data_IF_014826818428
#
_entry.id   IF_014826818428
#
_cell.length_a   1.000
_cell.length_b   1.000
_cell.length_c   1.000
_cell.angle_alpha   90.00
_cell.angle_beta   90.00
_cell.angle_gamma   90.00
#
_symmetry.space_group_name_H-M   'P 1'
#
loop_
_entity.id
_entity.type
_entity.pdbx_description
1 polymer ?
#
# COMPACT_ATOMS: atom_id res chain seq x y z
N UNK A 1 -34.54 -55.23 -7.28
CA UNK A 1 -34.95 -53.98 -7.11
C UNK A 1 -33.49 -52.83 -7.59
N UNK A 2 -33.42 -52.58 -8.36
CA UNK A 2 -32.12 -52.04 -9.61
C UNK A 2 -31.84 -51.22 -8.23
N UNK A 3 -30.87 -50.85 -7.46
CA UNK A 3 -29.64 -50.28 -7.60
C UNK A 3 -29.71 -48.48 -7.92
N UNK A 4 -30.01 -48.40 -9.17
CA UNK A 4 -30.35 -47.49 -9.95
C UNK A 4 -31.61 -46.59 -9.38
N UNK A 5 -32.69 -47.02 -8.84
CA UNK A 5 -33.63 -46.20 -8.65
C UNK A 5 -33.82 -45.96 -7.52
N UNK A 6 -32.82 -46.44 -6.54
CA UNK A 6 -32.62 -45.84 -4.97
C UNK A 6 -31.66 -44.26 -4.94
N UNK A 7 -31.06 -44.51 -6.33
CA UNK A 7 -29.66 -43.13 -5.86
C UNK A 7 -29.82 -42.43 -7.17
N UNK A 8 -31.01 -42.79 -8.04
CA UNK A 8 -31.05 -41.53 -9.21
C UNK A 8 -31.06 -40.20 -8.68
N UNK A 9 -31.85 -39.68 -7.79
CA UNK A 9 -31.72 -38.45 -7.51
C UNK A 9 -31.15 -37.82 -7.21
N UNK A 10 -29.79 -38.66 -6.79
CA UNK A 10 -28.66 -37.85 -5.84
C UNK A 10 -27.55 -38.00 -6.97
N UNK A 11 -27.57 -38.40 -8.74
CA UNK A 11 -26.45 -38.77 -9.14
C UNK A 11 -26.95 -37.95 -10.51
N UNK A 12 -25.76 -36.96 -11.02
CA UNK A 12 -26.15 -36.24 -12.29
C UNK A 12 -25.95 -37.17 -13.55
N UNK A 13 -26.24 -36.66 -14.86
CA UNK A 13 -25.96 -37.78 -16.22
C UNK A 13 -24.81 -38.20 -16.26
N UNK A 14 -23.55 -37.63 -15.85
CA UNK A 14 -22.10 -37.38 -16.00
C UNK A 14 -21.63 -38.71 -14.24
N UNK A 15 -22.66 -39.05 -13.94
CA UNK A 15 -22.17 -39.65 -12.76
C UNK A 15 -21.57 -39.09 -11.14
N UNK A 16 -21.54 -37.45 -11.39
CA UNK A 16 -21.38 -36.86 -9.73
C UNK A 16 -22.58 -36.62 -8.97
N UNK A 17 -22.07 -36.96 -8.08
CA UNK A 17 -22.95 -36.88 -6.86
C UNK A 17 -23.68 -35.47 -6.39
N UNK A 18 -25.15 -35.05 -6.72
CA UNK A 18 -25.52 -34.21 -6.54
C UNK A 18 -25.79 -33.90 -5.23
N UNK A 19 -24.90 -33.13 -4.58
CA UNK A 19 -24.92 -32.62 -3.24
C UNK A 19 -24.73 -31.33 -3.15
N UNK A 20 -25.73 -30.71 -3.48
CA UNK A 20 -26.44 -29.26 -3.22
C UNK A 20 -25.91 -29.20 -1.68
N UNK A 21 -24.69 -29.21 -1.30
CA UNK A 21 -24.19 -28.50 -0.02
C UNK A 21 -24.97 -27.50 0.00
N UNK A 22 -25.85 -27.46 0.85
CA UNK A 22 -26.61 -25.68 1.20
C UNK A 22 -25.43 -24.84 0.91
N UNK A 23 -25.13 -23.56 0.45
CA UNK A 23 -24.07 -22.46 0.25
C UNK A 23 -24.53 -21.90 2.03
N UNK A 24 -23.32 -22.23 2.75
CA UNK A 24 -23.49 -21.19 4.07
C UNK A 24 -23.87 -19.46 3.41
N UNK A 25 -25.00 -19.07 4.67
CA UNK A 25 -25.43 -17.92 4.26
C UNK A 25 -24.16 -17.66 4.65
N UNK A 26 -23.90 -15.69 3.64
CA UNK A 26 -22.97 -15.33 4.53
C UNK A 26 -23.36 -14.32 5.87
N UNK A 27 -22.59 -14.58 7.03
CA UNK A 27 -22.87 -14.16 8.23
C UNK A 27 -21.97 -12.84 8.45
N UNK A 28 -22.74 -11.22 7.76
CA UNK A 28 -21.87 -10.07 7.77
C UNK A 28 -21.84 -10.01 9.65
N UNK A 29 -20.58 -9.23 9.62
CA UNK A 29 -20.67 -8.68 10.75
C UNK A 29 -21.34 -8.25 11.22
N UNK A 30 -22.17 -8.19 12.10
CA UNK A 30 -23.04 -7.93 13.54
C UNK A 30 -22.23 -6.44 14.18
N UNK A 31 -23.21 -5.76 14.93
CA UNK A 31 -22.55 -4.70 15.24
C UNK A 31 -22.32 -5.41 16.72
N UNK A 32 -22.66 -6.35 17.73
CA UNK A 32 -22.10 -7.23 18.49
C UNK A 32 -20.56 -7.93 18.45
N UNK A 33 -20.55 -7.93 17.16
CA UNK A 33 -19.51 -8.52 17.06
C UNK A 33 -18.20 -7.30 16.20
N UNK A 34 -18.40 -6.39 16.33
CA UNK A 34 -17.75 -5.10 15.80
C UNK A 34 -17.63 -4.00 17.53
N UNK A 35 -18.47 -4.85 18.36
CA UNK A 35 -18.06 -4.03 19.20
C UNK A 35 -17.11 -5.01 20.23
N UNK A 36 -16.95 -6.47 20.17
CA UNK A 36 -16.27 -7.34 20.73
C UNK A 36 -14.67 -6.98 20.33
N UNK A 37 -14.97 -6.91 19.29
CA UNK A 37 -13.41 -6.27 18.22
C UNK A 37 -13.04 -4.98 19.01
N UNK A 38 -13.91 -4.10 19.06
CA UNK A 38 -13.13 -2.92 19.73
C UNK A 38 -13.08 -3.19 21.15
N UNK A 39 -14.01 -3.64 21.87
CA UNK A 39 -13.23 -4.18 23.31
C UNK A 39 -12.13 -5.02 23.61
N UNK A 40 -11.53 -5.78 22.88
CA UNK A 40 -10.81 -6.77 22.92
C UNK A 40 -9.46 -5.99 22.48
N UNK A 41 -9.50 -4.80 21.04
CA UNK A 41 -8.50 -4.70 21.13
C UNK A 41 -8.08 -3.42 22.50
N UNK A 42 -9.06 -2.97 22.99
CA UNK A 42 -9.33 -1.89 24.30
C UNK A 42 -8.67 -2.49 25.54
N UNK A 43 -8.62 -3.44 25.67
CA UNK A 43 -8.36 -4.46 26.37
C UNK A 43 -6.69 -4.59 26.55
N UNK A 44 -6.62 -5.09 25.21
CA UNK A 44 -5.05 -5.57 24.88
C UNK A 44 -3.66 -4.15 24.75
N UNK A 45 -4.55 -3.02 24.47
CA UNK A 45 -3.71 -1.68 24.51
C UNK A 45 -3.84 -1.29 26.19
N UNK A 46 -4.82 -1.32 26.92
CA UNK A 46 -4.73 -1.51 28.55
C UNK A 46 -3.37 -2.55 28.77
N UNK A 47 -3.85 -3.54 28.82
CA UNK A 47 -2.66 -4.16 29.38
C UNK A 47 -1.23 -4.53 28.93
N UNK A 48 -0.72 -3.58 27.79
CA UNK A 48 0.40 -2.64 27.20
C UNK A 48 0.51 -1.24 28.14
N UNK A 49 -0.35 -0.71 28.70
CA UNK A 49 -0.27 0.40 29.17
C UNK A 49 -0.46 1.66 28.35
N UNK A 50 -1.48 1.80 26.89
CA UNK A 50 -1.22 2.01 26.18
C UNK A 50 -2.68 2.83 25.58
N UNK A 51 -2.98 3.94 25.02
CA UNK A 51 -4.47 4.78 25.58
C UNK A 51 -5.34 4.21 24.55
N UNK A 52 -6.34 3.95 24.57
CA UNK A 52 -7.70 3.48 24.29
C UNK A 52 -8.44 4.05 22.68
N UNK A 53 -8.09 5.76 23.16
CA UNK A 53 -8.64 6.52 22.39
C UNK A 53 -8.14 6.88 20.60
N UNK A 54 -7.26 6.32 20.37
CA UNK A 54 -6.57 5.88 19.31
C UNK A 54 -7.42 4.69 18.18
N UNK A 55 -8.69 4.80 18.04
CA UNK A 55 -9.54 4.14 16.85
C UNK A 55 -10.30 4.41 16.50
N UNK A 56 -10.91 4.69 15.46
CA UNK A 56 -11.68 5.32 14.42
C UNK A 56 -12.45 3.96 13.05
N UNK A 57 -13.83 4.28 13.60
CA UNK A 57 -14.32 3.78 12.56
C UNK A 57 -15.34 4.76 11.59
N UNK A 58 -14.42 3.85 10.37
CA UNK A 58 -15.33 4.68 8.89
C UNK A 58 -16.86 3.87 8.46
N UNK A 59 -17.51 3.73 8.60
CA UNK A 59 -18.67 3.11 7.99
C UNK A 59 -19.47 3.93 6.88
N UNK A 60 -19.95 3.00 5.69
CA UNK A 60 -20.39 3.90 4.73
C UNK A 60 -21.73 4.07 5.07
N UNK A 61 -22.02 5.40 4.81
CA UNK A 61 -23.50 5.86 4.69
C UNK A 61 -24.33 5.38 4.19
N UNK A 62 -25.05 4.45 5.06
CA UNK A 62 -26.24 3.56 4.60
C UNK A 62 -27.21 4.37 3.55
N UNK A 63 -27.76 3.46 2.66
CA UNK A 63 -28.44 3.96 1.25
C UNK A 63 -28.06 4.77 -0.29
N UNK A 64 -27.36 4.75 -0.26
CA UNK A 64 -26.65 4.89 -1.87
C UNK A 64 -25.58 3.21 -2.78
N UNK A 65 -26.56 2.78 -2.75
CA UNK A 65 -25.83 2.00 -4.04
C UNK A 65 -24.81 3.22 -4.80
N UNK A 66 -23.50 3.75 -4.44
CA UNK A 66 -22.82 3.86 -5.78
C UNK A 66 -22.46 3.26 -6.85
N UNK A 67 -23.67 3.14 -7.43
CA UNK A 67 -23.51 2.55 -9.08
C UNK A 67 -23.01 3.58 -9.53
N UNK A 68 -21.64 4.13 -8.92
CA UNK A 68 -20.73 4.75 -9.88
C UNK A 68 -19.72 3.96 -10.74
N UNK A 69 -20.24 3.51 -12.06
CA UNK A 69 -19.15 2.89 -12.88
C UNK A 69 -17.65 3.59 -12.19
N UNK A 70 -16.86 3.29 -11.49
CA UNK A 70 -15.39 3.37 -11.49
C UNK A 70 -15.44 3.15 -12.59
N UNK A 71 -14.19 3.70 -13.24
CA UNK A 71 -13.84 3.17 -14.50
C UNK A 71 -12.69 1.41 -14.20
N UNK A 72 -13.64 0.54 -14.82
CA UNK A 72 -13.67 -0.86 -14.17
C UNK A 72 -12.04 -1.17 -14.85
N UNK A 73 -11.12 -1.48 -13.70
CA UNK A 73 -9.47 -1.90 -14.30
C UNK A 73 -8.92 -0.43 -14.70
N UNK A 74 -7.83 -0.40 -14.29
CA UNK A 74 -7.04 1.07 -14.83
C UNK A 74 -6.83 1.14 -15.97
N UNK A 75 -7.66 1.49 -16.91
CA UNK A 75 -7.99 1.79 -18.21
C UNK A 75 -6.79 2.83 -19.10
N UNK A 76 -5.54 2.65 -18.46
CA UNK A 76 -3.96 3.52 -18.97
C UNK A 76 -3.19 2.93 -18.61
N UNK A 77 -1.53 3.09 -18.88
CA UNK A 77 -0.27 2.84 -18.49
C UNK A 77 -0.01 4.14 -17.13
N UNK A 78 0.59 3.99 -16.00
CA UNK A 78 0.70 5.01 -15.26
C UNK A 78 1.98 5.99 -15.98
N UNK A 79 2.29 5.16 -17.42
CA UNK A 79 3.68 6.02 -18.21
C UNK A 79 2.54 6.83 -19.03
N UNK A 80 3.41 7.94 -19.65
CA UNK A 80 2.45 8.55 -20.64
C UNK A 80 2.20 7.70 -22.10
N UNK A 81 1.19 8.23 -22.86
CA UNK A 81 0.67 7.55 -23.52
C UNK A 81 2.30 7.34 -25.00
N UNK A 82 2.17 6.67 -26.22
CA UNK A 82 3.51 6.74 -26.98
C UNK A 82 3.06 7.74 -27.39
N UNK A 83 2.47 9.20 -28.11
CA UNK A 83 2.32 9.95 -28.07
C UNK A 83 3.09 10.88 -27.43
N UNK A 84 2.82 10.98 -26.17
CA UNK A 84 2.89 12.09 -24.78
C UNK A 84 4.46 11.64 -25.15
N UNK A 85 4.73 9.65 -24.85
CA UNK A 85 6.35 9.86 -25.17
C UNK A 85 7.88 10.81 -26.49
N UNK A 86 6.45 10.42 -27.46
CA UNK A 86 7.38 11.03 -28.90
C UNK A 86 7.44 12.24 -28.62
N UNK A 87 6.20 12.95 -27.75
CA UNK A 87 6.50 14.64 -27.73
C UNK A 87 7.50 14.72 -26.41
N UNK A 88 7.80 14.04 -25.06
CA UNK A 88 9.00 14.25 -24.88
C UNK A 88 10.14 14.08 -25.43
N UNK A 89 10.28 13.00 -26.24
CA UNK A 89 11.77 12.86 -27.04
C UNK A 89 12.10 13.45 -28.36
N UNK A 90 10.97 14.08 -28.57
CA UNK A 90 11.38 15.29 -29.61
C UNK A 90 11.99 16.66 -28.71
N UNK A 91 11.94 16.92 -27.26
CA UNK A 91 12.24 18.00 -26.69
C UNK A 91 13.78 17.15 -26.57
N UNK A 92 15.03 18.41 -26.82
CA UNK A 92 16.24 18.36 -26.85
C UNK A 92 16.70 17.97 -25.50
N UNK A 93 15.89 18.80 -24.50
CA UNK A 93 16.45 19.28 -23.24
C UNK A 93 15.38 18.29 -22.46
N UNK A 94 14.56 17.10 -22.63
CA UNK A 94 14.08 16.12 -22.00
C UNK A 94 14.46 14.98 -22.64
N UNK A 95 15.62 14.61 -23.14
CA UNK A 95 16.37 13.25 -23.40
C UNK A 95 16.36 12.74 -22.18
N UNK A 96 15.55 11.82 -21.69
CA UNK A 96 15.60 10.81 -20.69
C UNK A 96 16.10 9.24 -21.76
N UNK A 97 17.21 9.12 -21.64
CA UNK A 97 17.30 7.47 -22.62
C UNK A 97 16.86 6.25 -21.91
N UNK A 98 16.11 6.10 -23.04
CA UNK A 98 14.96 4.98 -23.06
C UNK A 98 15.48 3.93 -22.17
N UNK A 99 14.60 3.97 -21.41
CA UNK A 99 15.05 3.03 -20.24
C UNK A 99 14.40 1.67 -20.35
N UNK A 100 15.07 0.72 -19.92
CA UNK A 100 15.14 -1.48 -20.39
C UNK A 100 13.30 -1.55 -20.60
N UNK A 101 12.86 -0.91 -19.18
CA UNK A 101 11.08 -1.59 -19.41
C UNK A 101 9.92 -0.75 -20.04
N UNK A 102 10.97 0.72 -20.69
CA UNK A 102 9.87 0.94 -22.00
C UNK A 102 9.50 -0.24 -23.40
N UNK A 103 10.63 -1.38 -23.15
CA UNK A 103 9.82 -2.31 -24.37
C UNK A 103 8.82 -3.56 -23.67
N UNK A 104 8.17 -3.01 -22.84
CA UNK A 104 7.15 -3.75 -21.81
C UNK A 104 5.93 -3.74 -21.78
N UNK A 105 5.15 -2.73 -22.70
CA UNK A 105 3.88 -2.25 -22.08
C UNK A 105 3.09 -2.62 -23.36
N UNK A 106 1.98 -3.93 -23.65
CA UNK A 106 1.27 -4.06 -24.40
C UNK A 106 -0.21 -4.10 -22.89
N UNK A 107 -1.53 -3.71 -23.91
CA UNK A 107 -2.47 -3.28 -22.59
C UNK A 107 -3.29 -5.52 -22.61
N UNK A 108 -3.04 -6.30 -23.13
CA UNK A 108 -2.92 -7.47 -22.95
C UNK A 108 -2.29 -7.89 -21.23
N UNK A 109 -0.94 -7.45 -20.85
CA UNK A 109 -0.72 -7.40 -19.37
C UNK A 109 -1.42 -7.12 -18.53
N UNK A 110 -2.18 -6.45 -18.75
CA UNK A 110 -3.05 -6.18 -17.57
C UNK A 110 -4.00 -7.27 -16.92
N UNK A 111 -4.71 -8.37 -17.82
CA UNK A 111 -4.74 -9.46 -17.15
C UNK A 111 -4.26 -10.65 -16.90
N UNK A 112 -2.70 -10.36 -17.06
CA UNK A 112 -1.92 -11.68 -16.40
C UNK A 112 -1.84 -11.63 -14.56
N UNK A 113 -2.33 -10.45 -14.13
CA UNK A 113 -1.69 -10.85 -12.74
C UNK A 113 -2.66 -11.98 -11.80
N UNK A 114 -1.94 -12.81 -11.68
CA UNK A 114 -2.15 -13.83 -11.13
C UNK A 114 -1.56 -14.27 -10.34
N UNK A 115 -0.96 -14.70 -9.02
CA UNK A 115 -0.70 -14.71 -8.03
C UNK A 115 -0.38 -16.61 -8.23
N UNK A 116 0.75 -17.39 -7.96
CA UNK A 116 1.37 -18.37 -8.61
C UNK A 116 0.01 -19.77 -7.97
N UNK A 117 -0.67 -19.22 -6.84
CA UNK A 117 -1.87 -20.20 -6.29
C UNK A 117 -3.02 -20.07 -6.64
N UNK A 118 -3.14 -19.01 -7.80
CA UNK A 118 -4.66 -18.26 -8.11
C UNK A 118 -5.78 -19.08 -7.82
N UNK A 119 -5.52 -20.52 -8.24
CA UNK A 119 -7.03 -21.17 -8.05
C UNK A 119 -7.22 -22.03 -6.32
N UNK A 120 -6.07 -21.78 -5.97
CA UNK A 120 -6.29 -22.72 -4.54
C UNK A 120 -6.42 -20.92 -3.70
N UNK A 121 -6.29 -19.95 -3.96
CA UNK A 121 -6.72 -18.67 -3.68
C UNK A 121 -8.00 -18.19 -4.18
N UNK A 122 -8.24 -18.49 -5.17
CA UNK A 122 -10.27 -18.27 -5.85
C UNK A 122 -10.95 -19.14 -4.75
N UNK A 123 -10.54 -20.44 -4.58
CA UNK A 123 -11.38 -21.55 -4.17
C UNK A 123 -11.59 -20.81 -2.86
N UNK A 124 -10.53 -20.66 -2.19
CA UNK A 124 -10.51 -20.08 -0.24
C UNK A 124 -11.97 -18.72 0.12
N UNK A 125 -11.63 -17.20 -1.19
CA UNK A 125 -12.35 -16.59 -1.46
C UNK A 125 -13.89 -16.84 -1.57
N UNK A 126 -14.52 -18.52 -2.40
CA UNK A 126 -15.81 -18.23 -2.76
C UNK A 126 -16.15 -18.94 -1.53
N UNK A 127 -16.12 -18.97 -0.06
CA UNK A 127 -16.48 -19.04 1.16
C UNK A 127 -16.52 -18.33 1.69
N UNK A 128 -18.30 -17.54 1.73
CA UNK A 128 -18.55 -16.26 2.73
C UNK A 128 -17.88 -16.57 3.99
N UNK A 129 -17.74 -15.16 4.51
CA UNK A 129 -17.64 -14.43 5.62
C UNK A 129 -18.05 -15.30 6.51
N UNK A 130 -17.57 -15.94 7.34
CA UNK A 130 -17.67 -15.83 9.10
C UNK A 130 -17.03 -16.26 10.01
N UNK A 131 -17.11 -15.41 10.98
CA UNK A 131 -16.27 -15.15 12.03
C UNK A 131 -16.28 -16.25 13.52
N UNK A 132 -17.45 -16.01 13.60
CA UNK A 132 -17.42 -17.23 14.47
C UNK A 132 -17.02 -18.93 14.29
N UNK A 133 -16.73 -19.23 12.62
CA UNK A 133 -15.88 -20.33 12.26
C UNK A 133 -14.49 -20.29 12.27
N UNK A 134 -13.88 -19.09 11.69
CA UNK A 134 -12.60 -18.88 11.59
C UNK A 134 -11.67 -18.00 12.35
N UNK A 135 -12.74 -17.09 13.23
CA UNK A 135 -12.01 -15.62 14.06
C UNK A 135 -10.46 -15.48 13.22
N UNK A 136 -11.10 -15.20 12.21
CA UNK A 136 -10.20 -14.05 10.87
C UNK A 136 -10.84 -12.79 10.82
N UNK A 137 -10.30 -11.82 10.94
CA UNK A 137 -10.19 -10.46 10.32
C UNK A 137 -9.36 -10.67 9.46
N UNK A 138 -10.06 -9.34 8.25
CA UNK A 138 -9.14 -8.48 7.18
C UNK A 138 -8.33 -7.59 7.76
N UNK A 139 -6.92 -7.35 7.03
CA UNK A 139 -6.22 -6.52 8.05
C UNK A 139 -5.72 -5.87 6.30
N UNK A 140 -5.36 -4.76 6.07
CA UNK A 140 -5.04 -4.09 4.80
C UNK A 140 -3.62 -3.01 5.63
N UNK A 141 -2.73 -3.97 4.59
CA UNK A 141 -1.05 -2.66 4.66
C UNK A 141 -0.74 -2.12 3.92
N UNK A 142 -0.29 -0.52 3.89
CA UNK A 142 0.02 -0.37 2.36
C UNK A 142 1.50 0.38 2.73
N UNK A 143 2.01 0.28 3.64
CA UNK A 143 3.76 0.38 4.24
C UNK A 143 4.64 -1.23 4.31
N UNK A 144 5.07 -1.33 5.45
CA UNK A 144 5.98 -2.19 5.31
C UNK A 144 5.21 -3.57 5.75
N UNK A 145 4.30 -3.58 6.06
CA UNK A 145 3.04 -4.85 5.81
C UNK A 145 2.73 -5.40 5.04
N UNK A 146 3.62 -4.78 3.87
CA UNK A 146 3.16 -5.66 2.67
C UNK A 146 4.37 -6.18 2.23
N UNK A 147 5.96 -5.97 3.04
CA UNK A 147 7.18 -6.95 2.47
C UNK A 147 7.14 -7.95 2.18
N UNK A 148 7.70 -8.79 1.44
CA UNK A 148 7.92 -10.43 1.23
C UNK A 148 8.54 -10.60 2.67
N UNK A 149 9.36 -10.07 3.29
CA UNK A 149 10.68 -10.34 3.77
C UNK A 149 10.13 -9.85 5.31
N UNK A 150 9.43 -9.13 5.91
CA UNK A 150 8.77 -8.53 7.14
C UNK A 150 7.48 -9.02 7.22
N UNK A 151 6.70 -9.97 6.79
CA UNK A 151 5.56 -9.97 6.64
C UNK A 151 4.70 -9.64 8.49
N UNK A 152 3.69 -9.60 8.85
CA UNK A 152 2.87 -9.87 9.87
C UNK A 152 2.92 -11.32 10.49
N UNK A 153 3.64 -11.26 11.59
CA UNK A 153 4.33 -12.42 12.46
C UNK A 153 3.20 -13.42 13.04
N UNK A 154 3.32 -14.42 12.69
CA UNK A 154 2.35 -15.22 13.13
C UNK A 154 1.13 -15.56 11.70
N UNK A 155 1.28 -14.91 10.27
CA UNK A 155 0.26 -15.57 8.97
C UNK A 155 0.81 -17.09 9.01
N UNK A 156 -0.52 -17.98 8.47
CA UNK A 156 -0.13 -18.82 7.85
C UNK A 156 0.55 -18.83 6.57
N UNK A 157 0.83 -20.61 6.36
CA UNK A 157 0.52 -20.48 4.57
C UNK A 157 -0.10 -19.66 4.04
N UNK A 158 -1.20 -20.45 4.23
CA UNK A 158 -2.73 -20.13 3.57
C UNK A 158 -3.14 -18.88 3.45
N UNK A 159 -2.50 -18.12 4.79
CA UNK A 159 -3.32 -16.51 5.06
C UNK A 159 -2.33 -15.75 3.92
N UNK A 160 -0.72 -16.16 3.75
CA UNK A 160 0.30 -15.10 3.16
C UNK A 160 0.34 -15.69 1.42
N UNK A 161 -0.80 -16.48 1.50
CA UNK A 161 -1.19 -16.72 -0.41
C UNK A 161 -2.16 -15.55 -0.60
N UNK A 162 -3.52 -15.40 0.80
CA UNK A 162 -3.95 -14.70 0.86
C UNK A 162 -3.62 -13.08 0.74
N UNK A 163 -2.89 -12.57 0.47
CA UNK A 163 -1.92 -11.01 0.87
C UNK A 163 -2.45 -10.55 -0.98
N UNK A 164 -3.42 -10.33 -1.22
CA UNK A 164 -4.15 -9.41 -1.94
C UNK A 164 -4.06 -8.17 -2.59
N UNK A 165 -3.40 -7.57 -3.37
CA UNK A 165 -3.42 -6.35 -3.38
C UNK A 165 -5.12 -5.53 -4.18
N UNK A 166 -5.00 -4.61 -3.26
CA UNK A 166 -6.29 -3.51 -3.11
C UNK A 166 -6.05 -1.97 -3.10
N UNK A 167 -6.74 -1.44 -3.21
CA UNK A 167 -7.08 0.08 -3.47
C UNK A 167 -8.06 0.43 -2.45
N UNK A 168 -7.96 1.25 -1.29
CA UNK A 168 -8.91 2.16 -0.94
C UNK A 168 -9.03 3.09 -2.06
N UNK A 169 -10.43 3.39 -1.60
CA UNK A 169 -11.10 4.13 -3.07
C UNK A 169 -10.90 5.87 -1.82
N UNK A 170 -10.95 6.57 -2.51
CA UNK A 170 -10.88 8.40 -2.30
C UNK A 170 -11.63 8.57 -1.14
N UNK A 171 -13.11 8.21 -1.50
CA UNK A 171 -14.04 7.98 -0.81
C UNK A 171 -13.93 8.06 0.60
N UNK A 172 -13.12 6.93 0.82
CA UNK A 172 -12.51 6.92 2.85
C UNK A 172 -12.47 8.25 2.84
N UNK A 173 -11.39 9.37 2.26
CA UNK A 173 -11.50 10.56 3.08
C UNK A 173 -9.68 10.36 3.41
N UNK A 174 -9.06 9.51 2.52
CA UNK A 174 -7.63 9.53 3.31
C UNK A 174 -6.69 9.76 2.20
N UNK A 175 -5.39 10.16 2.39
CA UNK A 175 -4.31 10.32 1.59
C UNK A 175 -3.20 9.59 2.34
N UNK A 176 -2.10 8.40 1.29
CA UNK A 176 -0.89 7.90 1.78
C UNK A 176 0.16 8.65 2.13
N UNK A 177 0.70 9.32 3.01
CA UNK A 177 1.94 10.22 3.10
C UNK A 177 3.28 9.76 3.81
N UNK A 178 4.68 10.20 3.69
CA UNK A 178 5.55 10.23 4.65
C UNK A 178 5.00 11.34 6.14
N UNK A 179 4.53 10.33 7.40
CA UNK A 179 3.81 11.06 8.14
C UNK A 179 4.12 10.57 9.85
N UNK A 180 4.68 9.25 9.53
CA UNK A 180 5.02 8.61 10.76
C UNK A 180 6.79 8.65 11.39
N UNK A 181 6.98 9.23 12.34
CA UNK A 181 8.06 9.46 12.89
C UNK A 181 8.77 8.15 13.99
N UNK A 182 9.13 7.27 13.57
CA UNK A 182 9.76 6.26 14.53
C UNK A 182 10.52 6.88 15.85
N UNK A 183 10.40 7.18 16.58
CA UNK A 183 10.84 8.09 17.76
C UNK A 183 11.63 7.79 18.24
N UNK A 184 12.54 6.79 18.79
CA UNK A 184 13.91 6.08 19.22
C UNK A 184 14.92 5.82 18.18
N UNK A 185 14.22 5.91 16.86
CA UNK A 185 15.08 5.38 15.60
C UNK A 185 15.37 6.55 14.60
N UNK A 186 14.83 7.20 15.06
CA UNK A 186 14.64 8.57 14.51
C UNK A 186 14.45 8.54 12.62
N UNK A 187 13.13 7.83 11.90
CA UNK A 187 13.08 7.40 10.84
C UNK A 187 11.55 7.75 10.58
N UNK A 188 11.22 8.01 9.34
CA UNK A 188 10.06 8.59 8.94
C UNK A 188 9.83 6.99 8.35
N UNK A 189 8.19 6.93 8.11
CA UNK A 189 7.73 6.05 7.71
C UNK A 189 6.04 6.31 6.98
N UNK A 190 5.76 5.63 6.57
CA UNK A 190 4.19 5.66 5.49
C UNK A 190 2.76 5.50 6.73
N UNK A 191 2.31 6.81 6.86
CA UNK A 191 0.79 6.67 7.47
C UNK A 191 -0.10 7.34 6.43
N UNK A 192 -1.48 7.33 6.54
CA UNK A 192 -2.77 8.12 6.09
C UNK A 192 -2.88 9.44 7.04
N UNK A 193 -2.99 10.39 6.49
CA UNK A 193 -3.62 11.78 6.75
C UNK A 193 -5.17 11.95 6.13
N UNK A 194 -5.57 12.14 7.13
CA UNK A 194 -7.52 13.01 6.50
C UNK A 194 -7.31 13.99 5.76
N UNK A 195 -7.76 13.50 4.56
CA UNK A 195 -7.94 15.12 3.62
C UNK A 195 -9.30 15.69 4.02
N UNK A 196 -9.17 17.00 4.49
CA UNK A 196 -10.56 17.80 4.85
C UNK A 196 -10.02 19.14 4.20
N UNK A 197 -11.07 19.54 3.56
CA UNK A 197 -11.19 20.77 2.84
C UNK A 197 -11.37 21.88 4.02
N UNK A 198 -10.58 23.26 4.30
CA UNK A 198 -10.88 23.94 5.17
C UNK A 198 -12.22 24.92 5.07
N UNK A 199 -12.90 24.86 4.00
CA UNK A 199 -13.42 25.76 3.72
C UNK A 199 -14.88 24.95 3.72
N UNK A 200 -15.21 23.77 3.77
CA UNK A 200 -16.58 22.94 3.55
C UNK A 200 -16.46 21.97 4.12
N UNK A 201 -15.18 21.50 4.77
CA UNK A 201 -14.81 20.46 5.74
C UNK A 201 -15.26 18.83 5.27
N UNK A 202 -15.27 18.90 4.23
CA UNK A 202 -15.51 17.60 3.44
C UNK A 202 -14.29 17.26 2.69
N UNK A 203 -13.92 16.51 2.60
CA UNK A 203 -12.24 16.30 1.73
C UNK A 203 -12.62 14.98 0.97
N UNK A 204 -12.41 14.79 0.09
CA UNK A 204 -12.38 13.54 -0.92
C UNK A 204 -10.53 13.03 -1.05
N UNK A 205 -10.18 11.99 -0.60
CA UNK A 205 -8.67 11.53 -0.29
C UNK A 205 -8.41 11.36 -1.61
N UNK A 206 -7.66 10.10 -2.01
CA UNK A 206 -6.93 9.55 -2.99
C UNK A 206 -7.13 7.85 -2.92
N UNK A 207 -7.02 7.32 -4.11
CA UNK A 207 -7.24 5.96 -4.09
C UNK A 207 -5.78 5.66 -3.77
N UNK A 208 -5.49 4.53 -2.86
CA UNK A 208 -4.81 4.18 -1.96
C UNK A 208 -4.34 2.63 -2.65
N UNK A 209 -3.21 2.26 -3.37
CA UNK A 209 -2.91 0.74 -3.20
C UNK A 209 -2.35 0.02 -2.18
N UNK A 210 -2.75 -1.27 -1.67
CA UNK A 210 -1.87 -1.62 -0.80
C UNK A 210 -2.34 -3.02 -0.75
N UNK A 211 -2.37 -4.26 0.39
CA UNK A 211 -2.24 -5.56 0.26
C UNK A 211 -3.50 -5.59 1.65
N UNK A 212 -4.65 -6.47 1.43
CA UNK A 212 -5.39 -6.75 2.11
C UNK A 212 -5.16 -8.21 2.51
N UNK A 213 -5.33 -8.88 3.69
CA UNK A 213 -4.83 -10.13 3.99
C UNK A 213 -5.65 -10.37 5.39
N UNK A 214 -6.18 -11.96 5.33
CA UNK A 214 -6.81 -12.28 6.11
C UNK A 214 -6.13 -12.67 7.69
N UNK A 215 -6.05 -12.54 8.67
CA UNK A 215 -5.08 -12.86 10.09
C UNK A 215 -6.02 -13.14 10.87
N UNK A 216 -5.85 -13.85 11.66
CA UNK A 216 -6.47 -14.46 12.83
C UNK A 216 -6.58 -12.95 13.93
N UNK A 217 -7.57 -13.32 14.42
CA UNK A 217 -8.06 -12.07 15.02
C UNK A 217 -7.10 -11.44 16.39
N UNK A 218 -7.13 -12.68 17.27
CA UNK A 218 -5.78 -12.00 18.44
C UNK A 218 -4.40 -11.95 18.00
N UNK A 219 -4.22 -12.21 16.79
CA UNK A 219 -3.01 -11.88 16.42
C UNK A 219 -3.45 -10.33 15.82
N UNK A 220 -3.62 -9.95 14.88
CA UNK A 220 -3.90 -8.93 14.42
C UNK A 220 -4.44 -8.06 15.92
N UNK A 221 -5.22 -8.03 16.70
CA UNK A 221 -5.17 -7.12 18.05
C UNK A 221 -4.03 -6.79 18.31
N UNK A 222 -3.01 -7.68 18.89
CA UNK A 222 -1.59 -8.22 19.17
C UNK A 222 -0.57 -7.17 18.64
N UNK A 223 -0.51 -7.46 17.27
CA UNK A 223 0.21 -6.73 15.67
C UNK A 223 -0.46 -4.96 16.22
N UNK A 224 -1.64 -4.49 16.52
CA UNK A 224 -1.89 -3.50 16.19
C UNK A 224 -1.97 -2.70 17.72
N UNK A 225 -1.56 -3.31 18.86
CA UNK A 225 -1.51 -3.31 20.12
C UNK A 225 0.20 -2.65 20.53
N UNK A 226 0.64 -3.69 19.66
CA UNK A 226 2.22 -3.95 20.00
C UNK A 226 3.24 -2.95 18.80
N UNK A 227 3.22 -4.02 17.58
CA UNK A 227 4.01 -3.15 16.17
C UNK A 227 3.79 -1.90 15.88
N UNK A 228 2.25 -1.44 15.48
CA UNK A 228 1.76 -0.63 14.78
C UNK A 228 1.08 0.58 15.98
N UNK A 229 1.26 0.48 17.25
CA UNK A 229 0.97 0.86 18.56
C UNK A 229 0.94 2.30 18.26
N UNK A 230 1.99 3.09 17.34
CA UNK A 230 2.03 4.78 17.17
C UNK A 230 0.89 4.71 16.10
N UNK A 231 0.01 3.94 15.75
CA UNK A 231 -1.03 4.50 14.91
C UNK A 231 -2.22 4.38 15.07
N UNK A 232 -3.21 5.22 14.91
CA UNK A 232 -4.65 4.90 15.06
C UNK A 232 -5.05 3.66 14.83
N UNK A 233 -5.82 2.81 15.02
CA UNK A 233 -6.54 1.90 14.39
C UNK A 233 -7.62 2.15 13.90
N UNK A 234 -7.80 2.23 12.21
CA UNK A 234 -9.03 2.60 11.45
C UNK A 234 -9.30 1.09 10.91
N UNK A 235 -11.18 1.28 11.39
CA UNK A 235 -11.82 -0.23 10.78
C UNK A 235 -12.75 0.70 10.10
N UNK A 236 -12.26 0.01 8.42
CA UNK A 236 -13.21 0.95 7.42
C UNK A 236 -13.39 0.03 6.42
N UNK A 237 -14.57 -0.03 6.19
CA UNK A 237 -16.32 -0.14 5.60
C UNK A 237 -15.56 -1.30 4.21
N UNK A 238 -15.81 -2.18 4.04
CA UNK A 238 -15.54 -3.43 2.74
C UNK A 238 -16.00 -2.44 1.97
N UNK A 239 -17.05 -1.81 1.45
CA UNK A 239 -17.38 -0.86 0.50
C UNK A 239 -16.38 0.43 0.37
N UNK A 240 -15.41 0.47 0.68
CA UNK A 240 -14.25 1.69 0.58
C UNK A 240 -13.35 0.64 0.07
N UNK A 241 -13.16 -0.67 -0.61
CA UNK A 241 -12.26 -1.63 -0.90
C UNK A 241 -12.78 -1.84 -2.12
N UNK A 242 -11.80 -1.71 -3.43
CA UNK A 242 -11.81 -2.22 -4.15
C UNK A 242 -10.46 -3.26 -4.58
N UNK A 243 -10.71 -4.71 -4.78
CA UNK A 243 -10.03 -5.06 -5.73
C UNK A 243 -8.97 -4.60 -6.68
N UNK A 244 -7.66 -4.75 -7.00
CA UNK A 244 -6.91 -4.20 -8.24
C UNK A 244 -7.22 -5.32 -9.49
N UNK A 245 -7.52 -5.83 -8.97
CA UNK A 245 -8.27 -7.24 -10.11
C UNK A 245 -9.69 -8.10 -9.79
N UNK A 246 -10.46 -8.73 -10.31
CA UNK A 246 -11.83 -8.30 -9.78
C UNK A 246 -12.17 -10.03 -9.69
N UNK A 247 -11.34 -10.96 -10.12
CA UNK A 247 -11.16 -12.26 -9.20
C UNK A 247 -11.11 -12.20 -7.69
N UNK A 248 -10.34 -11.74 -7.14
CA UNK A 248 -9.91 -11.19 -6.01
C UNK A 248 -10.29 -11.04 -4.85
N UNK A 249 -11.86 -10.60 -5.10
CA UNK A 249 -12.81 -10.21 -4.04
C UNK A 249 -12.39 -10.70 -2.36
N UNK A 250 -12.82 -9.89 -1.26
CA UNK A 250 -12.80 -10.08 0.13
C UNK A 250 -14.20 -10.49 0.37
N UNK A 251 -14.12 -11.87 0.33
CA UNK A 251 -15.31 -12.65 0.90
C UNK A 251 -16.60 -11.43 1.49
N UNK A 252 -17.62 -11.53 0.74
CA UNK A 252 -18.89 -10.41 1.27
C UNK A 252 -19.24 -10.86 2.69
N UNK A 253 -19.78 -9.59 3.61
CA UNK A 253 -19.94 -9.77 4.85
C UNK A 253 -18.44 -9.67 6.03
N UNK A 254 -17.58 -9.18 5.11
CA UNK A 254 -16.42 -8.75 5.75
C UNK A 254 -16.97 -8.07 7.02
N UNK A 255 -17.76 -6.69 6.82
CA UNK A 255 -18.36 -5.74 7.21
C UNK A 255 -16.78 -4.68 7.28
N UNK A 256 -15.58 -4.51 8.19
CA UNK A 256 -14.62 -4.06 8.30
C UNK A 256 -13.42 -5.02 8.27
N UNK A 257 -12.08 -4.06 7.55
CA UNK A 257 -10.96 -3.93 7.01
C UNK A 257 -10.28 -3.31 8.49
N UNK A 258 -8.88 -3.71 9.32
CA UNK A 258 -8.47 -3.42 10.04
C UNK A 258 -7.41 -2.51 9.58
N UNK A 259 -6.48 -1.32 9.44
CA UNK A 259 -6.07 -0.43 8.81
C UNK A 259 -5.19 0.16 9.71
N UNK A 260 -3.81 0.48 9.55
CA UNK A 260 -2.96 1.65 10.47
C UNK A 260 -3.60 2.62 10.16
N UNK A 261 -4.25 3.37 10.43
CA UNK A 261 -4.84 5.08 10.66
C UNK A 261 -3.88 6.21 10.53
N UNK A 262 -4.32 7.33 11.17
CA UNK A 262 -3.58 8.23 11.30
C UNK A 262 -2.30 8.09 12.22
N UNK A 263 -1.34 8.08 11.94
CA UNK A 263 -0.12 8.83 13.29
C UNK A 263 -1.15 9.42 14.49
N UNK A 264 -0.32 8.72 15.60
CA UNK A 264 -0.67 9.21 16.60
C UNK A 264 -0.19 10.76 17.06
N UNK A 265 -0.98 11.58 17.10
CA UNK A 265 -0.18 13.22 17.60
C UNK A 265 -0.38 13.45 19.00
N UNK A 266 0.64 14.01 19.37
CA UNK A 266 0.73 14.24 20.83
C UNK A 266 1.05 15.99 21.22
N UNK A 267 1.41 16.80 19.58
CA UNK A 267 1.74 18.10 19.95
C UNK A 267 0.24 18.67 19.64
N UNK A 268 0.19 20.32 20.50
CA UNK A 268 -0.32 20.90 19.99
C UNK A 268 -0.58 21.70 18.55
N UNK A 269 0.61 21.58 17.82
CA UNK A 269 0.35 21.68 16.28
C UNK A 269 1.02 20.62 15.03
N UNK A 270 0.07 19.54 14.84
CA UNK A 270 0.30 17.83 14.29
C UNK A 270 1.61 18.61 12.98
N UNK A 271 0.94 19.77 12.70
CA UNK A 271 2.01 20.26 11.01
C UNK A 271 2.95 20.70 11.60
N UNK A 272 3.69 21.39 12.83
CA UNK A 272 4.99 21.78 12.92
C UNK A 272 6.34 20.67 12.78
N UNK A 273 7.23 21.27 11.92
CA UNK A 273 8.51 20.97 11.70
C UNK A 273 9.40 20.82 13.10
N UNK A 274 9.00 21.51 13.75
CA UNK A 274 9.59 21.53 15.10
C UNK A 274 9.16 20.97 16.41
N UNK A 275 8.84 19.98 16.44
CA UNK A 275 7.86 18.95 17.03
C UNK A 275 9.40 18.11 17.90
N UNK A 276 9.80 18.69 18.88
CA UNK A 276 11.41 17.56 19.61
C UNK A 276 10.30 16.56 20.48
N UNK A 277 8.89 16.49 20.64
CA UNK A 277 8.29 15.37 21.46
C UNK A 277 8.65 13.78 20.74
N UNK A 278 9.81 12.98 20.60
CA UNK A 278 9.87 11.75 20.13
C UNK A 278 8.72 10.81 20.30
N UNK A 279 8.04 11.12 20.77
CA UNK A 279 6.68 10.70 21.60
C UNK A 279 5.47 10.72 20.10
N UNK A 280 5.67 12.19 19.66
CA UNK A 280 4.97 12.37 18.68
C UNK A 280 4.94 11.41 17.60
N UNK A 281 4.27 11.04 17.00
CA UNK A 281 4.13 10.03 16.09
C UNK A 281 3.66 10.57 14.92
N UNK A 282 2.85 11.62 14.27
CA UNK A 282 2.95 12.51 13.76
C UNK A 282 3.38 13.56 13.16
N UNK A 283 4.19 13.31 12.64
CA UNK A 283 5.75 14.07 11.86
C UNK A 283 6.23 14.12 10.47
N UNK A 284 6.43 15.55 9.60
CA UNK A 284 6.79 15.07 8.61
C UNK A 284 8.41 14.69 8.36
N UNK A 285 8.80 14.10 7.41
CA UNK A 285 10.42 14.22 7.58
C UNK A 285 11.50 14.88 7.03
N UNK A 286 12.34 15.07 8.84
CA UNK A 286 13.20 16.12 9.09
C UNK A 286 14.52 16.03 8.59
N UNK A 287 15.92 16.56 8.58
CA UNK A 287 17.11 15.79 8.46
C UNK A 287 17.60 15.04 9.45
N UNK A 288 16.98 14.98 10.89
CA UNK A 288 17.30 14.33 11.82
C UNK A 288 15.97 12.96 11.72
N UNK A 289 14.89 13.24 10.65
CA UNK A 289 14.17 12.09 10.58
C UNK A 289 13.96 12.28 9.22
N UNK A 290 14.67 11.54 8.39
CA UNK A 290 14.58 11.63 7.14
C UNK A 290 13.43 10.08 6.62
N UNK A 291 13.31 10.36 5.12
CA UNK A 291 12.70 9.37 4.57
C UNK A 291 14.06 8.55 4.44
N UNK A 292 14.03 6.90 4.44
CA UNK A 292 14.94 6.18 3.74
C UNK A 292 14.80 5.30 2.63
N UNK A 293 16.09 5.44 2.25
CA UNK A 293 15.92 4.26 0.69
C UNK A 293 15.85 3.01 1.16
N UNK A 294 15.95 2.56 2.08
CA UNK A 294 15.93 1.01 2.78
C UNK A 294 14.70 0.49 2.91
N UNK A 295 14.19 1.50 3.62
CA UNK A 295 12.75 1.52 4.09
C UNK A 295 12.01 1.74 2.27
N UNK A 296 12.10 2.54 1.57
CA UNK A 296 11.38 2.88 0.04
C UNK A 296 12.06 1.15 -0.64
N UNK A 297 12.67 0.62 -0.39
CA UNK A 297 13.19 -0.44 -1.30
C UNK A 297 12.47 -1.68 -1.07
N UNK A 298 12.13 -1.76 0.38
CA UNK A 298 11.10 -3.06 1.12
C UNK A 298 9.96 -2.49 0.53
N UNK A 299 9.07 -1.36 1.09
CA UNK A 299 7.72 -1.61 0.13
C UNK A 299 7.46 -1.71 -1.14
N UNK A 300 8.41 -0.94 -1.88
CA UNK A 300 8.38 -1.16 -3.17
C UNK A 300 7.96 -2.55 -3.43
N UNK A 301 9.43 -3.35 -3.32
CA UNK A 301 9.51 -4.33 -3.24
C UNK A 301 8.66 -5.43 -2.76
N UNK A 302 7.67 -5.46 -1.71
CA UNK A 302 6.40 -5.70 -1.59
C UNK A 302 5.15 -5.44 -2.70
N UNK A 303 5.60 -4.65 -3.59
CA UNK A 303 4.85 -4.31 -4.87
C UNK A 303 5.59 -5.43 -5.61
N UNK A 304 6.46 -5.25 -5.82
CA UNK A 304 7.08 -5.93 -6.97
C UNK A 304 7.32 -7.65 -6.79
N UNK A 305 6.66 -8.07 -6.20
CA UNK A 305 6.81 -9.12 -5.56
C UNK A 305 5.51 -10.18 -6.61
N UNK A 306 4.72 -9.43 -7.13
CA UNK A 306 3.63 -10.28 -7.69
C UNK A 306 4.05 -10.38 -9.04
N UNK A 307 3.56 -11.63 -9.91
CA UNK A 307 4.52 -11.47 -11.05
C UNK A 307 3.39 -12.76 -11.74
N UNK A 308 3.19 -11.61 -13.05
CA UNK A 308 2.24 -12.80 -14.03
C UNK A 308 2.65 -14.22 -14.04
N UNK A 309 1.94 -14.74 -15.39
CA UNK A 309 2.02 -16.83 -15.58
C UNK A 309 3.01 -16.57 -16.44
N UNK A 310 3.55 -15.17 -17.07
CA UNK A 310 4.41 -15.38 -18.10
C UNK A 310 6.07 -14.98 -17.13
N UNK A 311 6.36 -14.91 -15.48
CA UNK A 311 7.20 -14.98 -15.35
C UNK A 311 8.60 -13.90 -15.35
N UNK A 312 7.78 -13.14 -15.87
CA UNK A 312 8.65 -11.74 -15.79
C UNK A 312 8.46 -10.56 -14.83
N UNK A 313 9.38 -9.60 -13.89
CA UNK A 313 8.55 -8.94 -13.15
C UNK A 313 7.79 -7.59 -13.28
N UNK A 314 5.95 -8.02 -12.92
CA UNK A 314 4.87 -7.30 -13.25
C UNK A 314 4.00 -6.48 -12.52
N UNK A 315 4.97 -6.71 -11.10
CA UNK A 315 3.91 -6.19 -10.30
C UNK A 315 4.73 -4.57 -10.57
N UNK A 316 5.28 -4.31 -11.61
CA UNK A 316 5.52 -2.70 -11.78
C UNK A 316 4.34 -1.51 -11.44
N UNK A 317 3.57 -2.63 -12.00
CA UNK A 317 1.89 -1.42 -12.30
C UNK A 317 1.61 -1.09 -10.50
N UNK A 318 1.68 -2.29 -9.83
CA UNK A 318 1.21 -1.93 -8.49
C UNK A 318 2.49 -1.05 -7.60
N UNK A 319 3.11 -1.28 -8.13
CA UNK A 319 4.60 -0.51 -7.46
C UNK A 319 4.64 1.07 -7.92
N UNK A 320 4.61 1.31 -9.35
CA UNK A 320 3.98 2.38 -10.11
C UNK A 320 3.07 3.53 -9.31
N UNK A 321 1.41 2.63 -8.97
CA UNK A 321 0.35 3.07 -8.28
C UNK A 321 0.94 3.33 -6.73
N UNK A 322 1.65 2.62 -5.92
CA UNK A 322 2.19 2.80 -4.38
C UNK A 322 3.14 4.24 -4.71
N UNK A 323 3.59 4.40 -5.66
CA UNK A 323 4.89 5.73 -5.81
C UNK A 323 3.73 6.92 -6.29
N UNK A 324 2.96 6.63 -6.97
CA UNK A 324 1.81 7.99 -7.35
C UNK A 324 0.85 8.50 -6.23
N UNK A 325 0.69 7.31 -5.33
CA UNK A 325 -0.39 7.56 -4.43
C UNK A 325 0.32 8.16 -3.40
N UNK A 326 1.19 7.89 -3.27
CA UNK A 326 2.30 8.47 -1.39
C UNK A 326 2.60 9.88 -1.86
N UNK A 327 2.43 10.61 -1.03
CA UNK A 327 2.93 11.89 -0.74
C UNK A 327 3.84 12.50 0.04
N UNK A 328 4.77 13.37 -0.29
CA UNK A 328 5.78 14.29 1.01
C UNK A 328 7.12 13.61 0.25
N UNK A 329 7.22 13.16 -0.98
CA UNK A 329 8.50 12.94 -1.31
C UNK A 329 9.73 13.88 -1.46
N UNK A 330 9.37 15.60 -1.68
CA UNK A 330 10.21 16.47 -1.60
C UNK A 330 10.80 16.93 -0.16
N UNK A 331 10.69 15.49 0.71
CA UNK A 331 11.45 16.14 2.14
C UNK A 331 12.39 15.52 2.35
N UNK A 332 13.48 15.25 3.43
CA UNK A 332 14.60 15.41 3.62
C UNK A 332 14.95 13.21 3.34
N UNK A 333 15.52 13.04 2.50
CA UNK A 333 15.80 11.65 2.13
C UNK A 333 17.01 11.37 1.66
N UNK A 334 17.65 9.95 2.64
CA UNK A 334 18.96 9.56 2.92
C UNK A 334 18.68 8.28 1.74
N UNK A 335 20.02 8.19 1.28
CA UNK A 335 19.85 6.59 0.24
C UNK A 335 20.97 6.02 1.35
N UNK A 336 20.44 5.32 2.32
CA UNK A 336 20.89 4.62 3.60
C UNK A 336 21.34 2.97 3.13
N UNK A 337 21.01 3.02 1.94
CA UNK A 337 21.31 1.23 1.23
C UNK A 337 23.09 0.83 1.53
N UNK A 338 22.63 -0.58 1.96
CA UNK A 338 24.29 -1.10 2.50
C UNK A 338 25.76 -0.38 1.88
N UNK A 339 25.31 -0.40 0.60
CA UNK A 339 26.11 0.16 -0.21
C UNK A 339 25.53 1.20 -1.14
N UNK A 340 25.07 1.91 -1.39
CA UNK A 340 24.55 3.31 -2.00
C UNK A 340 25.30 3.47 -3.08
N UNK A 341 26.89 3.19 -3.73
CA UNK A 341 27.51 3.49 -4.54
C UNK A 341 27.89 2.22 -5.38
N UNK A 342 27.17 0.80 -4.79
CA UNK A 342 27.11 -0.21 -6.23
C UNK A 342 25.62 -1.02 -4.87
N UNK A 343 25.07 -0.32 -5.13
CA UNK A 343 23.29 -0.81 -5.09
C UNK A 343 23.19 -2.46 -5.36
N UNK A 344 23.48 -2.42 -6.81
CA UNK A 344 23.46 -4.51 -7.45
C UNK A 344 24.02 -4.98 -6.32
N UNK A 345 25.04 -4.92 -5.34
CA UNK A 345 25.62 -6.16 -4.10
C UNK A 345 24.31 -6.78 -3.54
N UNK A 346 23.64 -5.73 -2.81
CA UNK A 346 22.78 -5.86 -1.84
C UNK A 346 21.29 -5.98 -2.16
N UNK A 347 21.44 -5.32 -3.32
CA UNK A 347 19.74 -5.07 -3.37
C UNK A 347 19.35 -5.30 -4.86
N UNK A 348 18.96 -6.67 -5.15
CA UNK A 348 18.62 -6.98 -6.68
C UNK A 348 17.74 -6.38 -7.44
N UNK A 349 17.04 -5.85 -6.97
CA UNK A 349 15.71 -4.44 -7.60
C UNK A 349 16.02 -3.68 -7.41
N UNK A 350 17.21 -3.14 -7.62
CA UNK A 350 17.67 -1.45 -7.29
C UNK A 350 17.05 -0.92 -8.43
N UNK A 351 17.78 -1.43 -9.80
CA UNK A 351 17.13 -1.01 -10.83
C UNK A 351 16.17 0.16 -11.09
N UNK A 352 15.28 -1.31 -11.12
CA UNK A 352 13.39 -1.44 -11.64
C UNK A 352 13.79 -0.01 -9.85
N UNK A 353 13.81 -0.59 -9.09
CA UNK A 353 13.05 0.80 -7.98
C UNK A 353 13.94 1.96 -8.39
N UNK A 354 15.18 2.34 -8.09
CA UNK A 354 15.45 3.40 -8.67
C UNK A 354 15.06 4.02 -10.32
N UNK A 355 14.61 3.16 -10.94
CA UNK A 355 13.74 3.85 -11.92
C UNK A 355 12.67 4.12 -11.99
N UNK A 356 11.81 3.31 -11.39
CA UNK A 356 10.48 3.97 -10.76
C UNK A 356 10.29 5.24 -10.69
N UNK A 357 10.50 4.91 -8.94
CA UNK A 357 11.28 6.26 -8.51
C UNK A 357 11.53 7.72 -9.21
N UNK A 358 12.69 7.73 -9.96
CA UNK A 358 13.27 8.61 -10.90
C UNK A 358 12.38 8.89 -12.48
N UNK A 359 11.37 7.93 -12.74
CA UNK A 359 10.65 8.18 -13.86
C UNK A 359 9.22 8.60 -12.88
N UNK A 360 8.69 8.31 -11.86
CA UNK A 360 7.14 8.66 -11.47
C UNK A 360 6.92 10.73 -11.11
N UNK A 361 6.82 11.00 -11.87
CA UNK A 361 6.56 12.58 -11.61
C UNK A 361 6.64 13.14 -9.75
N UNK A 362 6.01 12.68 -9.28
CA UNK A 362 5.50 12.73 -7.38
C UNK A 362 6.87 12.97 -7.04
N UNK A 363 7.49 11.37 -7.31
CA UNK A 363 8.76 11.14 -6.66
C UNK A 363 10.26 11.50 -6.97
N UNK A 364 10.52 12.27 -8.40
CA UNK A 364 11.13 12.44 -9.06
C UNK A 364 12.39 13.90 -8.30
N UNK A 365 11.45 14.42 -8.33
CA UNK A 365 12.46 15.81 -7.33
C UNK A 365 13.27 15.51 -6.28
N UNK A 366 12.40 14.55 -5.36
CA UNK A 366 12.86 14.09 -4.02
C UNK A 366 13.99 12.91 -4.08
N UNK A 367 13.86 12.08 -5.37
CA UNK A 367 15.29 10.58 -5.52
C UNK A 367 15.95 11.51 -6.10
N UNK A 368 16.21 12.93 -7.04
CA UNK A 368 17.25 13.23 -7.56
C UNK A 368 18.14 14.01 -6.38
N UNK A 369 17.23 14.93 -5.29
CA UNK A 369 17.89 15.29 -4.31
C UNK A 369 18.28 14.42 -3.04
N UNK A 370 18.04 13.69 -3.25
CA UNK A 370 18.50 12.49 -2.16
C UNK A 370 19.77 12.68 -1.61
N UNK A 371 20.26 12.69 -0.32
CA UNK A 371 21.57 12.82 0.34
C UNK A 371 21.95 11.12 0.04
N UNK A 372 23.45 11.07 -0.55
CA UNK A 372 24.25 10.01 -0.15
C UNK A 372 24.92 9.84 0.69
N UNK A 373 24.96 8.99 1.64
CA UNK A 373 26.26 8.88 2.70
C UNK A 373 27.70 9.02 2.50
N UNK A 374 27.72 8.13 1.45
CA UNK A 374 29.53 8.12 1.14
C UNK A 374 29.64 8.85 -0.21
N UNK A 375 29.13 9.84 -0.97
CA UNK A 375 29.23 11.57 -1.56
C UNK A 375 28.76 12.36 -0.09
N UNK A 376 28.82 12.36 1.22
CA UNK A 376 29.01 13.72 2.08
C UNK A 376 30.50 13.83 1.80
N UNK A 377 30.37 15.29 1.50
CA UNK A 377 31.89 15.90 1.17
C UNK A 377 32.62 15.78 2.36
N UNK A 378 33.96 15.40 2.33
CA UNK A 378 35.31 16.03 3.01
C UNK A 378 34.94 17.62 2.47
N UNK A 379 35.24 18.23 3.10
CA UNK A 379 34.97 19.77 3.21
C UNK A 379 35.59 20.62 1.52
N UNK A 380 36.60 19.82 1.33
CA UNK A 380 37.24 19.81 -0.26
C UNK A 380 36.23 19.94 -1.54
N UNK A 381 35.14 18.53 -1.13
CA UNK A 381 34.72 17.79 -2.79
C UNK A 381 33.21 18.19 -2.34
N UNK A 382 33.06 19.03 -1.35
CA UNK A 382 31.39 20.06 -1.40
C UNK A 382 31.03 20.68 -2.02
N UNK A 383 32.18 22.06 -1.73
CA UNK A 383 32.18 23.06 -2.65
C UNK A 383 32.63 22.60 -3.72
N UNK A 384 33.01 21.59 -5.15
CA UNK A 384 32.67 20.94 -6.43
C UNK A 384 31.44 20.13 -6.63
N UNK A 385 30.70 19.91 -5.91
CA UNK A 385 29.33 19.53 -6.21
C UNK A 385 28.67 20.76 -6.45
N UNK A 386 28.93 21.58 -5.36
CA UNK A 386 27.83 22.96 -5.02
C UNK A 386 27.97 23.48 -6.34
N UNK A 387 29.73 23.92 -6.73
CA UNK A 387 29.58 24.81 -8.04
C UNK A 387 28.81 23.79 -9.26
N UNK A 388 29.00 22.51 -9.46
CA UNK A 388 28.29 22.20 -10.54
C UNK A 388 26.49 22.01 -10.46
N UNK A 389 26.36 22.01 -9.31
CA UNK A 389 24.99 22.23 -9.34
C UNK A 389 24.69 23.89 -9.06
N UNK A 390 25.50 24.58 -9.01
CA UNK A 390 24.92 25.91 -9.20
C UNK A 390 25.39 26.26 -10.60
N UNK A 391 26.45 25.73 -11.31
CA UNK A 391 26.24 25.63 -12.77
C UNK A 391 24.81 25.13 -13.75
N UNK A 392 24.48 24.20 -12.98
CA UNK A 392 23.84 23.30 -13.64
C UNK A 392 22.06 24.51 -13.38
N UNK A 393 22.21 25.32 -12.40
CA UNK A 393 21.25 26.10 -11.97
C UNK A 393 21.17 26.98 -12.89
N UNK A 394 22.49 28.22 -13.37
CA UNK A 394 23.02 29.02 -14.20
C UNK A 394 22.03 28.83 -15.53
N UNK A 395 22.07 27.76 -15.90
CA UNK A 395 21.57 27.36 -16.92
C UNK A 395 20.07 27.19 -17.08
N UNK A 396 19.59 27.77 -16.06
CA UNK A 396 17.73 27.73 -16.06
C UNK A 396 17.67 28.95 -16.54
N UNK A 397 18.14 29.93 -15.86
CA UNK A 397 18.21 31.64 -15.57
C UNK A 397 18.72 32.25 -16.97
N UNK A 398 19.65 31.56 -18.03
CA UNK A 398 19.78 31.51 -19.59
C UNK A 398 18.70 31.14 -20.55
N UNK A 399 17.79 30.10 -20.05
CA UNK A 399 16.58 29.66 -20.84
C UNK A 399 15.58 30.44 -21.04
N UNK A 400 15.01 30.88 -19.59
CA UNK A 400 14.24 31.76 -19.44
C UNK A 400 14.57 33.59 -18.96
N UNK A 401 15.12 34.36 -20.40
CA UNK A 401 14.97 35.21 -20.43
C UNK A 401 13.94 36.33 -20.48
N UNK A 402 13.35 37.38 -19.67
CA UNK A 402 12.24 38.19 -19.93
C UNK A 402 11.30 38.19 -21.02
#
# INVERSE_FOLDING_TARGET
>A
VKFKEILGPLVNSKGDWRFQLRRASPQPVTEEILEDWIATWKRKREACGKSTDTIDVVASEGEHPVQGTCPRVFHGTVFPTANERIAMMRHPSNHVSVKPWEHHEVAEKFERWYPTDMQEVLRSLKEPYNFNARREVWVWGYGSLMSPDSPPAGLSETQRKRMLPYWVKKEAGFRRCWNYRHGSVGINAVGLERVVDVETGEGIGNDICGIAYPMDYELASDLFSKREDGYRLLLLHEDFMEPMHPSYKIPEGCGYIWVCGEPISKCSNPDNLECSDHKCKRHWPTEDSPILQSYIDEIVGGALRYKTVTGKNDGMNFAAALIKSTHGWSRPWINDRLLSGRPWKFNPDYELIDGLLNTCPVSHAGFVKRLRPMLCPSPSLGSLFQSRYEDAAGWRQGLYGH
#
